data_IF_956743256736
#
_entry.id   IF_956743256736
#
_cell.length_a   1.000
_cell.length_b   1.000
_cell.length_c   1.000
_cell.angle_alpha   90.00
_cell.angle_beta   90.00
_cell.angle_gamma   90.00
#
_symmetry.space_group_name_H-M   'P 1'
#
loop_
_entity.id
_entity.type
_entity.pdbx_description
1 polymer ?
#
# COMPACT_ATOMS: atom_id res chain seq x y z
N UNK A 1 6.48 -5.62 -12.04
CA UNK A 1 6.37 -5.27 -11.02
C UNK A 1 5.50 -5.23 -10.12
N UNK A 2 4.33 -5.84 -10.01
CA UNK A 2 3.02 -6.51 -9.20
C UNK A 2 3.56 -6.96 -7.91
N UNK A 3 4.28 -7.89 -8.26
CA UNK A 3 4.95 -8.76 -7.26
C UNK A 3 5.55 -8.09 -6.04
N UNK A 4 6.46 -7.37 -6.72
CA UNK A 4 7.39 -6.11 -6.08
C UNK A 4 6.91 -5.36 -4.82
N UNK A 5 5.33 -4.58 -5.43
CA UNK A 5 4.28 -3.77 -5.12
C UNK A 5 3.83 -4.32 -3.93
N UNK A 6 3.28 -6.09 -3.66
CA UNK A 6 2.72 -6.32 -3.49
C UNK A 6 3.49 -7.27 -2.07
N UNK A 7 4.60 -7.13 -2.19
CA UNK A 7 5.76 -7.77 -1.18
C UNK A 7 5.62 -6.38 -0.36
N UNK A 8 6.11 -5.42 -1.31
CA UNK A 8 6.45 -4.05 -0.35
C UNK A 8 5.16 -3.87 0.61
N UNK A 9 3.90 -3.41 -0.09
CA UNK A 9 2.23 -3.40 0.94
C UNK A 9 2.46 -4.86 2.27
N UNK A 10 2.64 -5.85 1.74
CA UNK A 10 2.86 -6.82 2.69
C UNK A 10 4.31 -6.38 4.01
N UNK A 11 5.26 -5.76 3.71
CA UNK A 11 6.40 -5.26 4.86
C UNK A 11 5.66 -3.99 4.93
N UNK A 12 4.54 -3.52 4.55
CA UNK A 12 4.35 -1.89 5.14
C UNK A 12 3.00 -2.72 6.44
N UNK A 13 2.48 -3.55 6.50
CA UNK A 13 1.58 -3.63 6.96
C UNK A 13 1.86 -4.37 8.00
N UNK A 14 3.03 -5.28 7.84
CA UNK A 14 3.77 -6.07 9.28
C UNK A 14 4.31 -5.23 9.80
N UNK A 15 4.64 -3.85 9.35
CA UNK A 15 5.65 -2.90 10.46
C UNK A 15 4.85 -1.63 10.49
N UNK A 16 3.66 -1.39 10.53
CA UNK A 16 2.92 -0.37 10.42
C UNK A 16 2.79 0.63 12.30
N UNK A 17 2.89 -0.57 12.94
CA UNK A 17 2.32 -0.37 14.24
C UNK A 17 3.81 -0.82 14.66
N UNK A 18 4.99 -0.61 14.50
CA UNK A 18 6.20 -0.53 15.06
C UNK A 18 6.58 0.22 15.97
N UNK A 19 6.81 0.03 17.19
CA UNK A 19 7.15 1.19 18.63
C UNK A 19 8.13 1.39 18.39
N UNK A 20 8.79 2.66 18.94
CA UNK A 20 9.62 3.31 19.11
C UNK A 20 10.73 2.35 20.07
N UNK A 21 11.99 2.33 18.85
CA UNK A 21 13.10 1.26 20.01
C UNK A 21 13.71 1.95 21.44
N UNK A 22 13.51 1.16 22.41
CA UNK A 22 13.99 1.63 23.91
C UNK A 22 15.46 1.63 23.69
N UNK A 23 16.52 2.01 24.76
CA UNK A 23 17.97 1.93 24.88
C UNK A 23 17.86 0.88 26.16
N UNK A 24 19.39 0.52 26.50
CA UNK A 24 19.43 -0.49 27.29
C UNK A 24 18.59 -0.20 28.44
N UNK A 25 18.75 1.40 29.01
CA UNK A 25 18.13 1.47 29.77
C UNK A 25 16.60 2.48 30.14
N UNK A 26 15.71 1.43 29.28
CA UNK A 26 14.59 2.03 28.68
C UNK A 26 14.04 3.42 28.01
N UNK A 27 15.15 4.12 27.88
CA UNK A 27 14.83 5.64 26.75
C UNK A 27 14.78 5.72 25.81
N UNK A 28 13.56 6.21 25.44
CA UNK A 28 13.22 6.34 23.61
C UNK A 28 14.39 6.66 22.62
N UNK A 29 14.84 5.66 21.79
CA UNK A 29 15.99 6.57 20.65
C UNK A 29 15.29 6.94 19.83
N UNK A 30 16.33 8.29 19.57
CA UNK A 30 15.91 9.36 18.38
C UNK A 30 17.26 9.36 17.57
N UNK A 31 17.18 9.67 16.36
CA UNK A 31 18.30 10.41 14.92
C UNK A 31 18.17 11.49 15.26
N UNK A 32 19.02 12.80 14.62
CA UNK A 32 19.13 13.93 14.52
C UNK A 32 19.29 13.44 12.67
N UNK A 33 19.03 14.42 11.51
CA UNK A 33 18.87 14.20 10.10
C UNK A 33 18.54 15.97 9.96
N UNK A 34 19.39 16.22 8.97
CA UNK A 34 18.90 17.49 8.52
C UNK A 34 17.59 17.40 7.04
N UNK A 35 16.45 18.18 7.76
CA UNK A 35 15.13 18.42 6.65
C UNK A 35 15.44 19.11 5.74
N UNK A 36 15.37 18.32 4.40
CA UNK A 36 15.61 19.86 3.40
C UNK A 36 13.84 20.20 3.49
N UNK A 37 12.91 20.41 3.42
CA UNK A 37 11.46 20.91 3.62
C UNK A 37 11.70 21.81 4.57
N UNK A 38 12.06 21.30 5.78
CA UNK A 38 12.72 22.50 6.84
C UNK A 38 13.70 23.38 6.80
N UNK A 39 14.37 23.07 5.94
CA UNK A 39 16.18 23.81 6.14
C UNK A 39 16.19 23.29 7.64
N UNK A 40 16.43 22.68 8.08
CA UNK A 40 16.89 22.61 9.66
C UNK A 40 17.19 20.80 9.78
N UNK A 41 17.92 21.01 10.89
CA UNK A 41 18.53 19.50 11.89
C UNK A 41 16.97 19.08 12.25
N UNK A 42 16.21 18.01 12.31
CA UNK A 42 15.06 17.71 12.97
C UNK A 42 15.28 16.32 13.73
N UNK A 43 14.71 16.03 14.52
CA UNK A 43 15.13 14.61 15.64
C UNK A 43 13.62 13.90 14.62
N UNK A 44 13.91 12.44 14.38
CA UNK A 44 12.89 11.28 14.34
C UNK A 44 13.21 10.36 15.08
N UNK A 45 12.12 9.65 15.31
CA UNK A 45 12.28 7.94 16.39
C UNK A 45 12.58 7.28 14.97
N UNK A 46 13.63 6.20 16.01
CA UNK A 46 14.23 5.59 15.54
C UNK A 46 13.06 3.83 16.19
N UNK A 47 12.40 3.33 15.05
CA UNK A 47 11.64 2.50 15.26
C UNK A 47 12.52 0.89 15.64
N UNK A 48 12.05 0.36 16.40
CA UNK A 48 12.44 -1.31 16.83
C UNK A 48 12.68 -1.84 15.46
N UNK A 49 13.81 -2.85 15.37
CA UNK A 49 14.27 -3.40 14.10
C UNK A 49 12.96 -4.33 13.24
N UNK A 50 13.19 -4.12 12.23
CA UNK A 50 11.69 -4.90 11.59
C UNK A 50 11.99 -6.41 11.76
N UNK A 51 10.63 -7.19 11.96
CA UNK A 51 10.50 -8.35 11.91
C UNK A 51 9.86 -8.96 10.59
N UNK A 52 10.72 -9.74 10.50
CA UNK A 52 10.42 -10.32 8.34
C UNK A 52 9.34 -11.35 8.44
N UNK A 53 8.41 -11.58 9.87
CA UNK A 53 7.39 -13.15 10.32
C UNK A 53 6.58 -12.76 8.94
N UNK A 54 5.80 -12.01 7.81
CA UNK A 54 5.57 -12.41 6.75
C UNK A 54 6.40 -13.41 5.62
N UNK A 55 7.68 -13.45 5.88
CA UNK A 55 8.47 -14.32 5.07
C UNK A 55 8.10 -16.33 5.27
N UNK A 56 7.72 -16.27 6.61
CA UNK A 56 7.51 -17.52 6.92
C UNK A 56 6.15 -17.92 6.69
N UNK A 57 5.56 -17.15 6.70
CA UNK A 57 3.84 -17.39 6.30
C UNK A 57 3.78 -17.66 4.76
N UNK A 58 4.45 -16.94 4.04
CA UNK A 58 4.65 -17.05 2.45
C UNK A 58 5.23 -18.16 2.06
N UNK A 59 6.54 -18.79 2.66
CA UNK A 59 6.58 -20.32 2.93
C UNK A 59 5.97 -21.00 3.01
N UNK A 60 5.06 -21.02 3.89
CA UNK A 60 4.15 -22.27 4.45
C UNK A 60 3.31 -21.70 3.17
N UNK A 61 2.51 -20.73 2.98
CA UNK A 61 1.67 -21.04 1.81
C UNK A 61 2.24 -21.60 0.42
N UNK A 62 3.40 -21.11 0.32
CA UNK A 62 4.22 -22.32 -1.10
C UNK A 62 4.01 -23.53 -0.95
N UNK A 63 4.47 -23.93 0.50
CA UNK A 63 4.50 -25.31 -0.08
C UNK A 63 3.08 -26.06 0.46
N UNK A 64 2.31 -25.33 1.23
CA UNK A 64 0.56 -25.76 1.20
C UNK A 64 0.12 -25.87 -0.01
N UNK A 65 0.46 -24.57 -1.06
CA UNK A 65 0.22 -24.63 -2.64
C UNK A 65 0.53 -25.80 -3.47
N UNK A 66 2.02 -26.05 -2.87
CA UNK A 66 2.54 -27.28 -4.01
C UNK A 66 2.11 -28.23 -3.73
N UNK A 67 1.28 -28.70 -2.83
CA UNK A 67 1.19 -29.93 -2.29
C UNK A 67 -0.27 -30.10 -2.67
N UNK A 68 -1.39 -28.99 -2.20
CA UNK A 68 -2.76 -29.59 -2.59
C UNK A 68 -3.32 -28.21 -3.45
N UNK A 69 -2.69 -27.67 -3.65
CA UNK A 69 -3.12 -26.64 -4.55
C UNK A 69 -3.01 -26.42 -6.22
N UNK A 70 -4.12 -25.51 -7.29
CA UNK A 70 -3.94 -26.14 -8.13
C UNK A 70 -2.41 -25.53 -9.63
N UNK A 71 -1.98 -26.30 -10.22
CA UNK A 71 -1.10 -26.03 -11.49
C UNK A 71 -1.03 -24.40 -11.09
N UNK A 72 0.38 -23.54 -11.70
CA UNK A 72 0.51 -22.65 -12.03
C UNK A 72 -0.02 -21.81 -13.47
N UNK A 73 0.15 -22.97 -14.22
CA UNK A 73 -1.16 -22.77 -15.45
C UNK A 73 -2.38 -22.65 -15.42
N UNK A 74 -2.90 -23.03 -14.46
CA UNK A 74 -4.29 -22.92 -14.19
C UNK A 74 -4.88 -21.54 -13.23
N UNK A 75 -3.63 -21.09 -12.45
CA UNK A 75 -4.05 -20.02 -11.47
C UNK A 75 -3.56 -19.03 -12.58
N UNK A 76 -2.36 -18.62 -13.46
CA UNK A 76 -2.53 -17.83 -14.96
C UNK A 76 -3.86 -17.92 -15.53
N UNK A 77 -4.37 -18.00 -15.91
CA UNK A 77 -5.69 -18.28 -16.55
C UNK A 77 -6.84 -17.87 -16.00
N UNK A 78 -6.93 -17.94 -14.63
CA UNK A 78 -8.09 -17.57 -13.70
C UNK A 78 -7.57 -15.48 -13.45
N UNK A 79 -6.01 -15.11 -13.38
CA UNK A 79 -5.50 -14.26 -13.25
C UNK A 79 -5.92 -13.01 -14.10
N UNK A 80 -6.39 -13.81 -15.69
CA UNK A 80 -7.15 -13.05 -16.86
C UNK A 80 -8.41 -12.43 -16.96
N UNK A 81 -9.11 -13.19 -16.22
CA UNK A 81 -10.45 -13.06 -15.95
C UNK A 81 -10.29 -11.74 -15.15
N UNK A 82 -9.92 -11.43 -13.82
CA UNK A 82 -10.39 -10.40 -13.39
C UNK A 82 -10.73 -8.90 -14.02
N UNK A 83 -12.11 -8.55 -14.14
CA UNK A 83 -12.69 -7.69 -14.57
C UNK A 83 -12.40 -6.55 -13.86
N UNK A 84 -11.46 -5.60 -14.16
CA UNK A 84 -10.81 -4.00 -14.36
C UNK A 84 -12.31 -3.16 -13.99
N UNK A 85 -12.87 -2.71 -12.87
CA UNK A 85 -13.78 -1.98 -12.23
C UNK A 85 -13.30 -0.73 -11.94
N UNK A 86 -14.33 -0.02 -12.56
CA UNK A 86 -13.59 1.82 -12.65
C UNK A 86 -14.08 2.62 -10.96
N UNK A 87 -13.06 3.22 -10.89
CA UNK A 87 -13.91 3.78 -9.63
C UNK A 87 -15.49 4.13 -9.43
N UNK A 88 -15.54 4.73 -10.62
CA UNK A 88 -17.13 4.85 -11.12
C UNK A 88 -17.90 4.08 -11.06
N UNK A 89 -17.81 2.82 -11.72
CA UNK A 89 -18.63 2.03 -11.81
C UNK A 89 -18.76 1.37 -10.38
N UNK A 90 -17.38 1.18 -9.06
CA UNK A 90 -17.77 0.47 -8.13
C UNK A 90 -18.31 1.68 -7.09
N UNK A 91 -17.99 3.13 -7.18
CA UNK A 91 -19.27 3.86 -6.73
C UNK A 91 -20.58 4.08 -6.83
N UNK A 92 -21.30 3.28 -7.99
CA UNK A 92 -22.14 3.41 -8.63
C UNK A 92 -22.53 5.00 -9.39
N UNK A 93 -21.80 5.95 -9.08
CA UNK A 93 -21.94 6.79 -9.65
C UNK A 93 -22.36 6.83 -12.03
N UNK A 94 -23.06 6.99 -12.41
CA UNK A 94 -23.52 7.14 -13.32
C UNK A 94 -22.92 8.08 -14.18
N UNK A 95 -21.80 7.62 -14.99
CA UNK A 95 -21.06 8.47 -15.78
C UNK A 95 -21.97 9.52 -16.33
N UNK A 96 -21.83 10.44 -16.61
CA UNK A 96 -22.58 11.39 -16.90
C UNK A 96 -22.31 11.78 -18.08
N UNK A 97 -23.25 12.36 -19.01
CA UNK A 97 -23.33 12.91 -20.64
C UNK A 97 -22.02 13.48 -20.73
N UNK A 98 -21.14 13.65 -21.79
CA UNK A 98 -20.43 14.50 -22.14
C UNK A 98 -20.68 16.22 -22.30
N UNK A 99 -21.48 16.02 -22.66
CA UNK A 99 -21.99 17.75 -22.73
C UNK A 99 -22.53 18.37 -21.61
N UNK A 100 -23.06 17.51 -20.77
CA UNK A 100 -23.63 17.39 -19.39
C UNK A 100 -22.28 18.23 -18.42
N UNK A 101 -21.23 17.06 -18.05
CA UNK A 101 -20.40 17.59 -17.65
C UNK A 101 -19.77 18.58 -17.88
N UNK A 102 -19.24 19.20 -18.80
CA UNK A 102 -18.36 20.03 -19.58
C UNK A 102 -19.81 21.81 -18.90
N UNK A 103 -20.67 21.13 -19.31
CA UNK A 103 -21.48 22.24 -19.19
C UNK A 103 -21.34 22.62 -17.53
N UNK A 104 -21.48 21.46 -16.43
CA UNK A 104 -21.17 21.51 -15.09
C UNK A 104 -19.97 22.27 -14.79
N UNK A 105 -19.39 22.10 -15.41
CA UNK A 105 -17.37 22.35 -15.14
C UNK A 105 -17.63 23.77 -15.48
N UNK A 106 -18.10 24.44 -16.67
CA UNK A 106 -18.59 25.76 -17.17
C UNK A 106 -18.75 26.81 -16.23
N UNK A 107 -20.06 26.33 -15.27
CA UNK A 107 -20.83 26.84 -14.64
C UNK A 107 -19.83 26.93 -12.86
N UNK A 108 -18.97 25.78 -12.92
CA UNK A 108 -18.32 25.78 -11.44
C UNK A 108 -17.47 27.36 -11.63
N UNK A 109 -16.94 28.34 -12.52
CA UNK A 109 -16.10 29.21 -12.57
C UNK A 109 -16.65 30.01 -13.09
N UNK A 110 -18.15 30.36 -13.60
CA UNK A 110 -19.22 31.65 -14.03
C UNK A 110 -19.50 32.25 -12.70
N UNK A 111 -19.29 31.87 -11.61
CA UNK A 111 -20.32 32.44 -10.16
C UNK A 111 -19.07 32.97 -9.70
N UNK A 112 -19.12 34.21 -9.24
CA UNK A 112 -18.48 35.68 -8.84
C UNK A 112 -18.21 35.14 -7.15
#
# INVERSE_FOLDING_TARGET
MVARLQVAALDHNYSVDRQQAPTKEGVLRFKQEFSKAARAFVVKPIKEEKTWCFRSELQHGIVDRCANGPSQRTLLSAQRERVVVTLGERAGVPKMEKEQAIQQRIQRYTHP
#
